data_IF_617063576057
#
_entry.id   IF_617063576057
#
_cell.length_a   1.000
_cell.length_b   1.000
_cell.length_c   1.000
_cell.angle_alpha   90.00
_cell.angle_beta   90.00
_cell.angle_gamma   90.00
#
_symmetry.space_group_name_H-M   'P 1'
#
loop_
_entity.id
_entity.type
_entity.pdbx_description
1 polymer ?
#
# COMPACT_ATOMS: atom_id res chain seq x y z
N UNK A 1 30.77 77.84 -8.49
CA UNK A 1 29.86 77.39 -7.46
C UNK A 1 30.00 75.85 -7.56
N UNK A 2 29.98 75.13 -6.35
CA UNK A 2 30.58 73.27 -6.34
C UNK A 2 28.86 73.08 -6.31
N UNK A 3 28.72 71.35 -7.05
CA UNK A 3 28.09 71.08 -6.61
C UNK A 3 29.07 69.81 -6.83
N UNK A 4 28.66 69.31 -5.26
CA UNK A 4 28.71 67.72 -5.23
C UNK A 4 27.61 67.49 -5.10
N UNK A 5 28.10 66.18 -6.09
CA UNK A 5 27.67 64.78 -6.11
C UNK A 5 27.79 63.89 -5.77
N UNK A 6 26.65 63.44 -4.84
CA UNK A 6 26.68 62.29 -3.77
C UNK A 6 26.21 61.51 -4.97
N UNK A 7 27.17 60.51 -5.25
CA UNK A 7 26.36 58.63 -5.97
C UNK A 7 26.12 58.05 -4.52
N UNK A 8 24.95 57.94 -4.58
CA UNK A 8 23.70 57.10 -3.65
C UNK A 8 24.14 55.81 -3.93
N UNK A 9 24.76 54.84 -3.38
CA UNK A 9 25.15 53.66 -3.63
C UNK A 9 23.81 52.43 -2.89
N UNK A 10 22.89 52.88 -3.94
CA UNK A 10 21.37 52.19 -3.36
C UNK A 10 22.07 50.45 -3.32
N UNK A 11 22.45 50.07 -2.38
CA UNK A 11 22.54 48.26 -2.31
C UNK A 11 21.32 47.88 -1.99
N UNK A 12 20.81 47.68 -3.18
CA UNK A 12 19.61 46.59 -2.90
C UNK A 12 20.10 45.33 -2.67
N UNK A 13 19.53 45.26 -1.01
CA UNK A 13 20.14 43.73 -0.46
C UNK A 13 18.26 42.63 -0.85
N UNK A 14 18.21 42.43 -2.03
CA UNK A 14 17.63 41.31 -2.68
C UNK A 14 18.13 40.27 -1.90
N UNK A 15 16.69 39.74 -1.02
CA UNK A 15 17.05 38.86 -0.32
C UNK A 15 16.64 37.72 -1.49
N UNK A 16 17.53 37.10 -1.57
CA UNK A 16 17.86 35.99 -2.19
C UNK A 16 16.56 34.64 -1.62
N UNK A 17 15.75 34.89 -1.94
CA UNK A 17 15.11 33.69 -1.61
C UNK A 17 16.01 31.91 -2.37
N UNK A 18 17.27 32.30 -2.08
CA UNK A 18 18.44 31.10 -2.30
C UNK A 18 17.74 29.75 -2.05
N UNK A 19 17.71 29.09 -3.31
CA UNK A 19 18.88 28.29 -3.73
C UNK A 19 18.14 26.59 -2.91
N UNK A 20 16.85 26.83 -2.42
CA UNK A 20 16.03 25.87 -2.43
C UNK A 20 16.38 24.41 -2.99
N UNK A 21 16.50 24.48 -4.20
CA UNK A 21 16.00 23.22 -5.25
C UNK A 21 17.34 23.63 -6.10
N UNK A 22 18.35 24.53 -6.05
CA UNK A 22 19.21 24.21 -6.87
C UNK A 22 20.50 25.51 -6.60
N UNK A 23 21.51 25.12 -7.13
CA UNK A 23 22.70 26.22 -7.04
C UNK A 23 22.81 27.04 -8.83
N UNK A 24 22.99 28.46 -8.16
CA UNK A 24 23.77 28.76 -10.00
C UNK A 24 24.81 29.13 -9.61
N UNK A 25 25.48 29.50 -10.89
CA UNK A 25 27.46 29.37 -10.74
C UNK A 25 27.30 30.19 -11.75
N UNK A 26 28.49 30.96 -12.78
CA UNK A 26 28.77 31.91 -13.68
C UNK A 26 28.17 31.41 -15.00
N UNK A 27 28.19 30.11 -15.47
CA UNK A 27 27.89 29.35 -16.10
C UNK A 27 26.70 28.26 -16.27
N UNK A 28 26.06 28.52 -14.68
CA UNK A 28 25.39 26.72 -14.89
C UNK A 28 24.27 26.83 -13.74
N UNK A 29 23.40 26.00 -13.82
CA UNK A 29 22.95 25.56 -12.94
C UNK A 29 22.48 24.33 -12.66
N UNK A 30 22.91 24.14 -11.05
CA UNK A 30 23.60 22.81 -10.79
C UNK A 30 21.99 21.96 -9.93
N UNK A 31 22.20 21.06 -10.14
CA UNK A 31 20.86 20.05 -9.30
C UNK A 31 21.74 18.73 -9.06
N UNK A 32 22.57 19.00 -7.67
CA UNK A 32 23.48 17.88 -7.44
C UNK A 32 23.38 17.23 -5.57
N UNK A 33 22.67 18.15 -4.67
CA UNK A 33 22.43 17.70 -3.97
C UNK A 33 20.89 17.58 -3.07
N UNK A 34 21.08 16.03 -2.14
CA UNK A 34 19.66 15.65 -1.34
C UNK A 34 18.55 16.89 -1.35
N UNK A 35 19.42 17.82 -0.75
CA UNK A 35 18.80 18.90 -0.18
C UNK A 35 18.06 20.08 -1.39
N UNK A 36 18.16 19.87 -2.38
CA UNK A 36 18.00 20.71 -3.71
C UNK A 36 16.56 19.71 -4.16
N UNK A 37 16.59 18.50 -4.29
CA UNK A 37 15.79 17.74 -4.82
C UNK A 37 14.68 17.82 -3.53
N UNK A 38 14.65 17.61 -2.42
CA UNK A 38 14.19 17.81 -1.35
C UNK A 38 12.74 18.92 -1.11
N UNK A 39 13.09 20.10 -1.93
CA UNK A 39 12.53 21.07 -2.12
C UNK A 39 11.62 21.29 -3.86
N UNK A 40 11.72 19.82 -4.17
CA UNK A 40 10.91 19.67 -5.30
C UNK A 40 9.57 18.91 -5.21
N UNK A 41 8.62 19.39 -5.71
CA UNK A 41 7.53 18.56 -5.41
C UNK A 41 7.11 17.42 -6.22
N UNK A 42 7.47 16.58 -5.49
CA UNK A 42 7.22 15.07 -6.19
C UNK A 42 6.24 14.27 -5.74
N UNK A 43 5.53 13.33 -6.45
CA UNK A 43 4.20 12.54 -5.67
C UNK A 43 5.15 11.00 -4.77
N UNK A 44 4.69 11.48 -3.13
CA UNK A 44 5.24 10.55 -2.60
C UNK A 44 5.95 8.49 -3.26
N UNK A 45 6.89 8.25 -2.79
CA UNK A 45 7.67 7.04 -3.03
C UNK A 45 7.60 6.82 -4.16
N UNK A 46 8.06 7.92 -5.42
CA UNK A 46 8.25 7.72 -6.56
C UNK A 46 9.72 7.48 -6.77
N UNK A 47 10.51 8.80 -5.80
CA UNK A 47 12.07 8.67 -6.09
C UNK A 47 12.70 7.99 -4.23
N UNK A 48 13.70 7.48 -4.81
CA UNK A 48 14.79 7.21 -4.13
C UNK A 48 16.00 8.09 -3.66
N UNK A 49 16.09 9.21 -2.93
CA UNK A 49 17.22 10.51 -2.77
C UNK A 49 18.16 9.64 -2.38
N UNK A 50 19.33 9.37 -2.61
CA UNK A 50 20.47 9.05 -1.93
C UNK A 50 21.24 9.94 -1.21
N UNK A 51 21.88 9.50 -0.31
CA UNK A 51 22.69 10.08 0.85
C UNK A 51 23.69 11.21 -0.06
N UNK A 52 24.07 10.67 -1.40
CA UNK A 52 25.11 11.69 -2.19
C UNK A 52 24.70 12.35 -3.73
N UNK A 53 23.15 12.45 -3.16
CA UNK A 53 22.57 13.86 -4.07
C UNK A 53 22.34 13.25 -5.16
N UNK A 54 22.58 11.64 -5.16
CA UNK A 54 21.99 11.09 -6.81
C UNK A 54 20.40 10.88 -6.42
N UNK A 55 19.02 10.91 -7.17
CA UNK A 55 17.84 10.36 -7.65
C UNK A 55 17.67 9.50 -8.01
N UNK A 56 17.66 8.67 -7.48
CA UNK A 56 16.61 7.37 -8.41
C UNK A 56 15.26 7.01 -8.29
N UNK A 57 14.59 6.47 -9.58
CA UNK A 57 13.26 6.11 -9.26
C UNK A 57 12.95 4.84 -8.38
N UNK A 58 12.28 4.85 -7.45
CA UNK A 58 12.12 3.89 -6.67
C UNK A 58 11.91 2.53 -7.72
N UNK A 59 12.58 1.95 -7.12
CA UNK A 59 12.43 0.36 -7.67
C UNK A 59 11.40 -0.53 -7.79
N UNK A 60 10.49 -0.58 -8.74
CA UNK A 60 9.24 -1.85 -8.51
C UNK A 60 9.95 -2.97 -8.46
N UNK A 61 9.83 -3.69 -7.76
CA UNK A 61 11.06 -5.15 -7.45
C UNK A 61 9.47 -6.05 -7.96
N UNK A 62 10.09 -6.91 -8.66
CA UNK A 62 9.57 -8.20 -9.32
C UNK A 62 9.62 -9.03 -8.38
N UNK A 63 8.48 -10.38 -8.44
CA UNK A 63 8.86 -11.80 -8.01
C UNK A 63 8.86 -11.54 -6.98
N UNK A 64 8.36 -10.68 -5.60
CA UNK A 64 7.66 -10.54 -4.71
C UNK A 64 6.76 -11.23 -4.36
N UNK A 65 6.65 -11.76 -2.80
CA UNK A 65 5.73 -11.95 -1.98
C UNK A 65 4.97 -10.27 -1.65
N UNK A 66 4.02 -10.61 -2.42
CA UNK A 66 3.06 -8.76 -2.02
C UNK A 66 2.59 -8.44 -1.06
N UNK A 67 2.64 -9.76 0.35
CA UNK A 67 2.00 -9.47 1.32
C UNK A 67 2.74 -9.07 2.33
N UNK A 68 4.23 -9.00 2.16
CA UNK A 68 5.06 -9.20 3.00
C UNK A 68 5.95 -7.45 3.13
N UNK A 69 4.97 -6.44 2.71
CA UNK A 69 5.35 -5.11 2.57
C UNK A 69 4.32 -4.35 3.03
N UNK A 70 2.96 -4.69 3.55
CA UNK A 70 1.65 -3.56 3.14
C UNK A 70 2.17 -2.90 4.22
N UNK A 71 2.13 -2.80 5.59
CA UNK A 71 2.53 -1.25 6.45
C UNK A 71 3.25 -0.92 5.87
N UNK A 72 4.50 -1.38 5.33
CA UNK A 72 5.46 0.01 4.51
C UNK A 72 4.73 0.45 3.60
N UNK A 73 3.84 0.02 2.53
CA UNK A 73 3.23 0.35 1.52
C UNK A 73 1.81 1.36 2.20
N UNK A 74 1.14 1.02 3.07
CA UNK A 74 0.09 2.12 3.75
C UNK A 74 0.71 3.17 4.40
N UNK A 75 1.85 3.14 5.12
CA UNK A 75 2.84 4.35 5.78
C UNK A 75 3.28 4.85 4.85
N UNK A 76 3.63 5.04 3.32
CA UNK A 76 4.49 5.77 2.69
C UNK A 76 3.07 6.65 1.37
N UNK A 77 2.15 5.97 2.06
CA UNK A 77 0.35 6.32 1.36
C UNK A 77 -0.65 5.78 1.75
N UNK A 78 -0.71 6.39 2.95
CA UNK A 78 -1.83 6.26 3.90
C UNK A 78 -3.41 6.88 3.04
N UNK A 79 -4.27 5.77 3.08
CA UNK A 79 -5.98 5.77 2.59
C UNK A 79 -6.39 7.26 3.05
N UNK A 80 -7.10 7.78 2.42
CA UNK A 80 -7.62 8.53 2.41
C UNK A 80 -8.41 8.61 4.24
N UNK A 81 -9.09 7.58 4.14
CA UNK A 81 -9.54 7.43 5.53
C UNK A 81 -9.08 7.09 6.93
N UNK A 82 -8.21 6.42 6.65
CA UNK A 82 -7.26 6.01 7.63
C UNK A 82 -6.87 7.69 8.36
N UNK A 83 -7.65 7.42 9.56
CA UNK A 83 -7.04 8.69 10.52
C UNK A 83 -6.05 8.44 11.37
N UNK A 84 -5.25 8.19 11.04
CA UNK A 84 -3.68 7.96 11.59
C UNK A 84 -2.40 8.59 11.54
N UNK A 85 -1.83 8.86 11.73
CA UNK A 85 0.11 9.24 11.64
C UNK A 85 0.68 7.80 10.94
N UNK A 86 1.38 8.18 9.93
CA UNK A 86 2.11 7.39 8.93
C UNK A 86 2.81 6.55 10.25
N UNK A 87 2.98 6.90 10.85
CA UNK A 87 4.20 5.82 12.22
C UNK A 87 3.06 4.83 12.90
N UNK A 88 1.72 5.26 13.02
CA UNK A 88 1.26 4.30 13.55
C UNK A 88 0.55 3.72 13.16
N UNK A 89 0.62 3.40 11.52
CA UNK A 89 -0.20 2.35 10.87
C UNK A 89 0.18 1.56 11.33
N UNK A 90 -0.72 0.02 11.39
CA UNK A 90 -0.27 -1.07 11.46
C UNK A 90 -1.03 -2.22 10.70
N UNK A 91 -0.72 -3.02 10.50
CA UNK A 91 -0.95 -4.37 9.78
C UNK A 91 -3.06 -4.54 9.99
N UNK A 92 -2.72 -4.83 10.86
CA UNK A 92 -5.06 -4.62 11.74
C UNK A 92 -5.13 -3.17 10.56
N UNK A 93 -4.85 -2.29 10.60
CA UNK A 93 -5.35 -1.00 9.28
C UNK A 93 -5.60 -1.33 8.07
N UNK A 94 -4.90 -2.49 7.47
CA UNK A 94 -5.14 -2.66 6.73
C UNK A 94 -6.36 -3.54 6.29
N UNK A 95 -7.22 -4.25 7.21
CA UNK A 95 -7.86 -5.56 7.58
C UNK A 95 -9.14 -4.91 7.64
N UNK A 96 -10.29 -5.38 7.20
CA UNK A 96 -11.62 -5.43 7.65
C UNK A 96 -12.32 -6.89 7.31
N UNK A 97 -13.10 -6.91 8.03
CA UNK A 97 -13.81 -8.17 8.36
C UNK A 97 -14.96 -8.11 8.76
N UNK A 98 -16.29 -9.55 8.39
CA UNK A 98 -17.39 -9.74 9.06
C UNK A 98 -17.93 -9.85 10.49
N UNK A 99 -18.59 -10.01 10.67
CA UNK A 99 -18.88 -9.81 12.25
C UNK A 99 -18.52 -10.82 13.04
N UNK A 100 -18.07 -12.17 12.73
CA UNK A 100 -17.22 -13.23 13.23
C UNK A 100 -16.44 -13.83 12.43
N UNK A 101 -15.74 -12.77 11.90
CA UNK A 101 -14.43 -13.29 11.01
C UNK A 101 -12.98 -13.72 11.72
N UNK A 102 -13.21 -13.10 13.39
CA UNK A 102 -11.52 -12.96 14.07
C UNK A 102 -10.72 -12.33 13.07
N UNK A 103 -10.67 -10.85 12.65
CA UNK A 103 -10.08 -10.09 12.11
C UNK A 103 -8.49 -10.16 12.67
N UNK A 104 -8.57 -10.28 13.91
CA UNK A 104 -7.30 -9.79 14.63
C UNK A 104 -6.48 -11.41 14.13
N UNK A 105 -6.85 -12.26 14.20
CA UNK A 105 -6.54 -13.69 13.61
C UNK A 105 -5.93 -13.59 12.16
N UNK A 106 -6.36 -12.25 11.08
CA UNK A 106 -5.86 -12.75 9.92
C UNK A 106 -4.06 -12.04 9.97
N UNK A 107 -4.03 -11.15 10.67
CA UNK A 107 -2.08 -10.86 10.75
C UNK A 107 -1.43 -11.96 10.81
N UNK A 108 -1.96 -13.29 11.09
CA UNK A 108 -1.13 -14.63 10.92
C UNK A 108 -1.02 -14.88 9.39
N UNK A 109 -2.01 -14.59 8.65
CA UNK A 109 -2.01 -14.92 7.22
C UNK A 109 -0.05 -14.53 6.80
N UNK A 110 0.15 -13.34 7.67
CA UNK A 110 1.20 -12.74 6.96
C UNK A 110 2.51 -12.44 7.58
N UNK A 111 2.90 -13.33 8.56
CA UNK A 111 3.73 -13.43 9.51
C UNK A 111 5.39 -14.20 8.98
N UNK A 112 4.71 -15.07 7.62
CA UNK A 112 5.64 -16.11 7.19
C UNK A 112 5.66 -17.34 8.24
N UNK A 113 5.03 -17.44 9.22
CA UNK A 113 5.21 -18.67 9.92
C UNK A 113 3.98 -20.02 9.20
N UNK A 114 3.87 -21.20 9.10
CA UNK A 114 3.08 -22.26 8.51
C UNK A 114 2.76 -22.49 9.42
N UNK A 115 2.47 -22.32 11.04
CA UNK A 115 1.84 -22.72 11.90
C UNK A 115 1.26 -22.11 12.87
N UNK A 116 0.65 -20.68 12.17
CA UNK A 116 0.03 -19.91 12.62
C UNK A 116 -0.66 -19.69 11.65
N UNK A 117 -2.35 -19.41 12.24
CA UNK A 117 -3.78 -19.65 11.23
C UNK A 117 -4.49 -18.26 11.73
N UNK A 118 -5.60 -18.42 10.25
CA UNK A 118 -6.82 -17.58 10.79
C UNK A 118 -7.75 -18.44 10.90
N UNK A 119 -8.65 -18.03 11.46
CA UNK A 119 -10.02 -19.63 11.65
C UNK A 119 -11.00 -18.19 12.36
N UNK A 120 -11.76 -18.34 11.69
CA UNK A 120 -13.45 -17.35 11.73
C UNK A 120 -14.05 -17.76 13.50
N UNK A 121 -14.58 -16.70 13.85
CA UNK A 121 -15.46 -16.93 15.57
C UNK A 121 -16.58 -18.15 14.70
N UNK A 122 -17.24 -19.14 15.37
CA UNK A 122 -18.51 -19.75 15.15
C UNK A 122 -19.24 -19.04 14.74
N UNK A 123 -20.43 -19.40 14.05
CA UNK A 123 -21.11 -18.70 13.32
C UNK A 123 -22.74 -18.53 14.08
N UNK A 124 -23.55 -17.46 14.22
CA UNK A 124 -24.87 -17.69 14.60
C UNK A 124 -25.70 -17.72 13.24
N UNK A 125 -26.72 -18.04 13.84
CA UNK A 125 -28.16 -18.40 13.61
C UNK A 125 -28.76 -16.77 13.00
N UNK A 126 -28.62 -16.17 13.42
CA UNK A 126 -29.00 -14.43 13.02
C UNK A 126 -28.75 -13.73 12.20
N UNK A 127 -27.30 -14.06 11.22
CA UNK A 127 -26.97 -13.76 10.74
C UNK A 127 -26.75 -14.61 9.33
N UNK A 128 -26.47 -14.47 7.61
CA UNK A 128 -26.23 -15.39 6.50
C UNK A 128 -24.61 -15.19 6.89
N UNK A 129 -24.20 -16.87 6.70
CA UNK A 129 -22.61 -17.48 6.96
C UNK A 129 -21.90 -16.36 6.18
N UNK A 130 -22.30 -16.11 4.82
CA UNK A 130 -21.34 -15.11 3.77
C UNK A 130 -21.05 -13.35 4.41
N UNK A 131 -22.04 -12.91 5.61
CA UNK A 131 -21.79 -11.90 5.98
C UNK A 131 -20.92 -11.62 7.29
N UNK A 132 -20.81 -13.23 7.85
CA UNK A 132 -19.97 -13.13 9.09
C UNK A 132 -18.29 -13.91 8.83
N UNK A 133 -18.69 -14.48 7.80
CA UNK A 133 -16.93 -14.95 7.42
C UNK A 133 -16.21 -14.76 6.47
N UNK A 134 -15.99 -13.42 6.25
CA UNK A 134 -14.59 -13.11 5.53
C UNK A 134 -13.79 -12.03 5.98
N UNK A 135 -12.73 -11.40 5.30
CA UNK A 135 -12.02 -10.14 5.17
C UNK A 135 -11.41 -9.88 4.02
N UNK A 136 -11.10 -8.66 4.04
CA UNK A 136 -10.56 -8.40 3.04
C UNK A 136 -9.25 -7.37 3.35
N UNK A 137 -7.90 -7.27 2.86
CA UNK A 137 -6.64 -6.83 2.66
C UNK A 137 -6.52 -6.43 1.54
N UNK A 138 -6.30 -4.45 2.34
CA UNK A 138 -5.52 -3.50 1.29
C UNK A 138 -4.02 -3.70 1.26
N UNK A 139 -3.65 -4.28 -0.07
CA UNK A 139 -1.94 -4.04 0.01
C UNK A 139 -1.03 -2.91 0.15
N UNK A 140 -2.31 -1.75 0.53
CA UNK A 140 -1.34 -0.42 0.34
C UNK A 140 -1.05 -0.05 -0.99
N UNK A 141 -1.49 -0.75 -2.09
CA UNK A 141 -0.38 -0.79 -2.97
C UNK A 141 -1.33 -1.23 -4.55
N UNK A 142 -1.24 -0.84 -5.88
CA UNK A 142 -1.57 -1.77 -7.04
C UNK A 142 -0.73 -2.74 -7.05
N UNK A 143 -1.22 -4.10 -7.02
CA UNK A 143 0.10 -5.04 -7.21
C UNK A 143 -0.06 -5.97 -8.68
N UNK A 144 0.64 -6.25 -9.61
CA UNK A 144 0.31 -6.82 -11.01
C UNK A 144 0.98 -8.19 -10.15
N UNK A 145 -0.21 -9.38 -9.74
CA UNK A 145 -0.11 -10.40 -9.12
C UNK A 145 0.84 -11.55 -10.28
N UNK A 146 0.81 -12.04 -10.51
CA UNK A 146 1.35 -13.63 -11.28
C UNK A 146 0.52 -14.73 -10.64
N UNK A 147 0.45 -14.98 -9.54
CA UNK A 147 -0.15 -16.01 -9.00
C UNK A 147 -0.45 -15.33 -7.77
N UNK A 148 -2.08 -15.58 -7.12
CA UNK A 148 -2.40 -15.70 -5.86
C UNK A 148 -1.95 -17.73 -4.97
N UNK A 149 -1.58 -17.80 -4.20
CA UNK A 149 -1.50 -18.71 -3.17
C UNK A 149 -2.57 -18.83 -2.04
N UNK A 150 -3.44 -20.03 -1.92
CA UNK A 150 -3.93 -19.84 -0.48
C UNK A 150 -3.64 -21.07 -0.04
N UNK A 151 -3.52 -20.90 1.31
CA UNK A 151 -2.97 -22.14 1.83
C UNK A 151 -3.73 -22.55 3.00
N UNK A 152 -4.58 -23.76 3.28
CA UNK A 152 -4.70 -24.14 4.47
C UNK A 152 -4.19 -24.84 4.93
N UNK A 153 -4.06 -24.70 6.36
CA UNK A 153 -3.26 -25.08 7.81
C UNK A 153 -3.46 -27.06 7.11
N UNK A 154 -2.15 -27.69 7.80
CA UNK A 154 -1.91 -29.11 7.98
C UNK A 154 -3.41 -30.16 8.41
N UNK A 155 -3.59 -31.15 8.39
CA UNK A 155 -4.80 -31.84 8.81
C UNK A 155 -4.72 -31.78 10.67
N UNK A 156 -3.86 -31.93 11.20
CA UNK A 156 -3.69 -31.68 12.41
C UNK A 156 -4.04 -30.49 12.87
N UNK A 157 -4.01 -29.53 12.08
CA UNK A 157 -4.24 -28.12 13.24
C UNK A 157 -5.55 -27.41 12.83
N UNK A 158 -6.15 -28.07 11.41
CA UNK A 158 -7.88 -27.40 11.22
C UNK A 158 -7.98 -28.37 9.65
N UNK A 159 -9.37 -27.67 9.58
CA UNK A 159 -9.96 -28.49 8.07
C UNK A 159 -10.03 -26.82 7.61
N UNK A 160 -10.09 -27.44 6.11
CA UNK A 160 -10.07 -26.35 5.00
C UNK A 160 -11.86 -26.14 4.78
N UNK A 161 -12.20 -24.91 4.59
CA UNK A 161 -12.90 -24.37 4.33
C UNK A 161 -13.79 -25.50 2.96
N UNK A 162 -15.34 -26.03 3.24
CA UNK A 162 -15.69 -26.75 2.13
C UNK A 162 -16.10 -25.89 1.11
N UNK A 163 -16.98 -24.55 1.34
CA UNK A 163 -16.70 -23.87 -0.03
C UNK A 163 -16.28 -22.46 0.68
N UNK A 164 -15.64 -21.98 -0.52
CA UNK A 164 -15.28 -20.05 -0.20
C UNK A 164 -14.95 -19.57 -1.72
N UNK A 165 -15.24 -18.34 -1.61
CA UNK A 165 -14.40 -17.45 -2.95
C UNK A 165 -13.57 -16.64 -2.63
N UNK A 166 -12.57 -16.28 -3.75
CA UNK A 166 -11.36 -15.36 -3.45
C UNK A 166 -11.70 -14.59 -4.89
N UNK A 167 -11.60 -13.26 -3.93
CA UNK A 167 -11.97 -12.04 -5.06
C UNK A 167 -10.53 -11.08 -5.25
N UNK A 168 -10.37 -10.15 -5.83
CA UNK A 168 -9.93 -9.49 -5.87
C UNK A 168 -10.47 -7.75 -6.77
N UNK A 169 -9.86 -6.93 -6.12
CA UNK A 169 -10.30 -5.42 -6.94
C UNK A 169 -8.55 -4.85 -6.81
N UNK A 170 -9.27 -3.54 -7.66
CA UNK A 170 -8.30 -2.50 -8.27
C UNK A 170 -8.27 -1.42 -7.00
N UNK A 171 -9.43 -1.48 -6.41
CA UNK A 171 -9.93 -0.21 -5.47
C UNK A 171 -10.68 0.56 -6.12
N UNK A 172 -11.44 0.22 -7.16
CA UNK A 172 -12.58 1.14 -7.66
C UNK A 172 -13.91 1.07 -6.76
N UNK A 173 -14.63 2.23 -6.83
CA UNK A 173 -15.49 2.57 -6.14
C UNK A 173 -16.58 1.42 -6.91
N UNK A 174 -17.59 0.85 -5.84
CA UNK A 174 -18.80 0.15 -6.67
C UNK A 174 -19.97 1.36 -7.45
N UNK A 175 -20.21 0.66 -9.03
CA UNK A 175 -20.45 1.80 -9.95
C UNK A 175 -21.87 1.97 -9.50
N UNK A 176 -22.84 1.37 -8.92
CA UNK A 176 -24.07 0.92 -8.29
C UNK A 176 -23.96 1.96 -6.30
N UNK A 177 -23.01 2.42 -5.91
CA UNK A 177 -22.71 2.52 -4.63
C UNK A 177 -21.53 3.68 -4.15
N UNK A 178 -21.27 4.66 -4.78
CA UNK A 178 -20.42 5.48 -4.64
C UNK A 178 -19.58 5.77 -3.29
N UNK A 179 -20.90 5.34 -2.16
CA UNK A 179 -20.69 5.64 -0.76
C UNK A 179 -20.09 4.24 -0.17
N UNK A 180 -20.06 2.95 -1.08
CA UNK A 180 -19.76 1.59 -0.22
C UNK A 180 -18.52 2.59 0.18
N UNK A 181 -18.13 1.45 1.98
CA UNK A 181 -17.31 1.62 2.44
C UNK A 181 -16.05 0.29 1.60
N UNK A 182 -16.11 -0.22 1.32
CA UNK A 182 -15.50 -1.14 0.44
C UNK A 182 -15.08 -1.06 -1.49
N UNK A 183 -14.38 -1.42 -1.47
CA UNK A 183 -14.10 -1.18 -3.13
C UNK A 183 -15.01 -2.78 -4.12
N UNK A 184 -15.15 -2.09 -5.19
CA UNK A 184 -15.68 -3.39 -6.35
C UNK A 184 -14.60 -4.42 -6.29
N UNK A 185 -15.16 -5.59 -6.33
CA UNK A 185 -14.38 -7.00 -6.17
C UNK A 185 -15.12 -7.50 -7.56
N UNK A 186 -14.04 -8.27 -8.10
CA UNK A 186 -14.50 -9.46 -8.90
C UNK A 186 -13.98 -10.58 -8.43
N UNK A 187 -14.31 -11.74 -8.25
CA UNK A 187 -14.34 -13.23 -8.15
C UNK A 187 -13.40 -14.02 -9.03
N UNK A 188 -12.55 -14.04 -8.55
CA UNK A 188 -10.72 -14.86 -8.96
C UNK A 188 -11.45 -16.48 -9.14
N UNK A 189 -11.64 -16.84 -7.60
CA UNK A 189 -12.14 -18.47 -7.53
C UNK A 189 -13.38 -18.42 -6.88
N UNK A 190 -14.52 -19.61 -7.63
CA UNK A 190 -15.48 -19.99 -6.47
C UNK A 190 -15.48 -21.42 -6.61
N UNK A 191 -15.66 -22.10 -5.09
CA UNK A 191 -15.38 -23.23 -5.13
C UNK A 191 -17.21 -23.52 -5.51
N UNK A 192 -17.14 -24.43 -6.56
CA UNK A 192 -18.51 -25.09 -6.91
C UNK A 192 -19.08 -26.89 -6.43
N UNK A 193 -18.10 -26.68 -5.33
CA UNK A 193 -18.00 -28.86 -4.83
C UNK A 193 -17.62 -28.13 -3.17
N UNK A 194 -18.07 -28.79 -2.37
CA UNK A 194 -17.18 -29.28 -1.03
C UNK A 194 -15.31 -29.58 -1.30
N UNK A 195 -14.82 -28.68 -1.07
CA UNK A 195 -13.85 -29.11 -0.70
C UNK A 195 -13.22 -29.87 0.90
N UNK A 196 -12.72 -31.37 0.46
CA UNK A 196 -12.59 -32.13 1.50
C UNK A 196 -10.86 -32.47 1.58
N UNK A 197 -10.09 -32.12 1.19
CA UNK A 197 -8.94 -32.81 0.66
C UNK A 197 -7.59 -31.73 0.36
N UNK A 198 -8.37 -30.60 -0.61
CA UNK A 198 -7.19 -29.82 -1.27
C UNK A 198 -6.89 -28.58 -0.04
N UNK A 199 -5.74 -28.53 0.26
CA UNK A 199 -4.89 -27.72 1.14
C UNK A 199 -4.18 -26.49 0.30
N UNK A 200 -3.80 -26.96 -0.96
CA UNK A 200 -3.21 -25.61 -1.87
C UNK A 200 -3.96 -25.36 -2.91
N UNK A 201 -4.31 -23.85 -3.13
CA UNK A 201 -4.65 -23.65 -4.52
C UNK A 201 -4.22 -22.37 -5.18
N UNK A 202 -3.17 -22.44 -6.24
CA UNK A 202 -2.62 -21.97 -6.46
C UNK A 202 -3.22 -21.49 -8.22
N UNK A 203 -3.20 -19.82 -8.23
CA UNK A 203 -4.63 -19.56 -9.29
C UNK A 203 -3.44 -18.04 -9.62
N UNK A 204 -3.21 -18.92 -11.21
CA UNK A 204 -2.45 -18.07 -12.00
C UNK A 204 -3.26 -16.83 -12.43
N UNK A 205 -2.46 -15.81 -12.64
CA UNK A 205 -3.61 -14.35 -12.92
C UNK A 205 -3.18 -14.12 -14.14
N UNK A 206 -3.83 -14.04 -15.06
CA UNK A 206 -3.71 -14.05 -16.56
C UNK A 206 -3.13 -12.55 -17.07
N UNK A 207 -2.87 -11.63 -16.23
CA UNK A 207 -2.29 -10.48 -16.96
C UNK A 207 -0.98 -10.68 -17.73
N UNK A 208 -2.02 -11.30 -19.21
CA UNK A 208 -0.97 -11.14 -20.10
C UNK A 208 -0.26 -9.31 -20.12
N UNK A 209 1.26 -9.41 -20.75
CA UNK A 209 1.23 -8.06 -20.56
C UNK A 209 1.01 -6.63 -21.75
#
# INVERSE_FOLDING_TARGET
MMHRSLILAVLIAGTAFAQSGYRITADQVVVDRRAHWQSWNFPPGVLDLSSSGTVQPRSLRRDINAVGDIVANLRARPPDGLKKDPEDIVLADAILGGARSNVAGVENLFDGDMTTYWEPDPPTEELDLGTQWWFIVDLGRLVMAKKLVLKFVAEELGDPFLQFDLLASQGNIPKGNQRSPTPEFTTILRTLKPNKEQRVFELVTNSEP
#
